data_IF_868196244482
#
_entry.id   IF_868196244482
#
_cell.length_a   1.000
_cell.length_b   1.000
_cell.length_c   1.000
_cell.angle_alpha   90.00
_cell.angle_beta   90.00
_cell.angle_gamma   90.00
#
_symmetry.space_group_name_H-M   'P 1'
#
loop_
_entity.id
_entity.type
_entity.pdbx_description
1 polymer ?
#
# COMPACT_ATOMS: atom_id res chain seq x y z
N UNK A 1 -0.47 42.48 -16.93
CA UNK A 1 -1.50 42.41 -15.63
C UNK A 1 -1.63 40.87 -16.36
N UNK A 2 -2.31 40.20 -17.74
CA UNK A 2 -2.99 38.98 -17.55
C UNK A 2 -1.81 37.70 -18.28
N UNK A 3 -0.95 38.72 -18.53
CA UNK A 3 0.66 37.74 -18.78
C UNK A 3 1.79 37.21 -17.27
N UNK A 4 1.41 38.19 -16.11
CA UNK A 4 1.91 37.90 -14.95
C UNK A 4 1.19 36.85 -14.02
N UNK A 5 -0.07 36.61 -14.18
CA UNK A 5 -1.19 36.03 -13.93
C UNK A 5 -0.96 34.28 -14.59
N UNK A 6 -0.68 34.38 -15.95
CA UNK A 6 -0.20 33.21 -16.41
C UNK A 6 0.81 32.73 -16.40
N UNK A 7 1.57 33.25 -15.96
CA UNK A 7 2.97 32.94 -15.32
C UNK A 7 2.88 32.47 -13.86
N UNK A 8 2.18 32.95 -13.11
CA UNK A 8 2.18 32.29 -11.80
C UNK A 8 1.34 30.96 -11.64
N UNK A 9 0.24 31.02 -12.53
CA UNK A 9 -0.32 29.84 -12.49
C UNK A 9 0.48 28.74 -13.01
N UNK A 10 1.33 28.57 -13.81
CA UNK A 10 1.93 27.94 -14.56
C UNK A 10 3.04 27.49 -13.45
N UNK A 11 3.85 28.05 -12.91
CA UNK A 11 4.34 28.06 -11.65
C UNK A 11 3.87 27.35 -10.61
N UNK A 12 2.59 27.83 -9.82
CA UNK A 12 1.87 26.80 -9.08
C UNK A 12 1.47 25.76 -10.09
N UNK A 13 0.95 25.34 -10.97
CA UNK A 13 0.49 24.35 -11.25
C UNK A 13 1.62 23.20 -11.34
N UNK A 14 2.91 23.48 -11.65
CA UNK A 14 4.08 23.05 -11.72
C UNK A 14 4.59 22.45 -10.33
N UNK A 15 4.82 23.48 -9.85
CA UNK A 15 4.91 23.02 -7.61
C UNK A 15 4.07 21.85 -7.39
N UNK A 16 2.23 22.14 -7.71
CA UNK A 16 1.43 21.48 -6.88
C UNK A 16 1.66 19.93 -7.79
N UNK A 17 2.26 19.77 -9.39
CA UNK A 17 2.48 18.15 -10.02
C UNK A 17 3.62 17.54 -8.95
N UNK A 18 4.58 18.59 -8.32
CA UNK A 18 5.94 17.81 -7.67
C UNK A 18 5.66 17.37 -6.45
N UNK A 19 4.70 18.46 -5.56
CA UNK A 19 3.85 18.47 -4.43
C UNK A 19 3.48 17.25 -4.32
N UNK A 20 2.54 16.56 -5.68
CA UNK A 20 1.65 15.19 -5.64
C UNK A 20 2.63 14.39 -5.70
N UNK A 21 3.70 14.30 -6.30
CA UNK A 21 4.69 13.11 -6.64
C UNK A 21 5.61 12.79 -5.28
N UNK A 22 5.75 13.44 -4.41
CA UNK A 22 6.13 13.55 -3.35
C UNK A 22 5.43 13.23 -2.28
N UNK A 23 4.17 13.19 -2.22
CA UNK A 23 3.01 12.59 -1.60
C UNK A 23 2.92 10.94 -1.77
N UNK A 24 2.97 10.83 -2.90
CA UNK A 24 2.96 9.75 -3.43
C UNK A 24 4.09 8.53 -2.74
N UNK A 25 5.19 8.78 -2.69
CA UNK A 25 6.54 7.99 -1.78
C UNK A 25 5.78 7.61 -0.69
N UNK A 26 5.06 9.01 0.03
CA UNK A 26 5.28 9.08 1.79
C UNK A 26 3.97 7.82 2.22
N UNK A 27 2.98 8.37 0.46
CA UNK A 27 1.96 6.98 1.41
C UNK A 27 2.38 5.35 0.80
N UNK A 28 3.54 5.22 -0.05
CA UNK A 28 4.10 4.15 0.04
C UNK A 28 4.88 3.75 1.39
N UNK A 29 5.68 4.66 1.60
CA UNK A 29 6.26 4.14 2.93
C UNK A 29 5.16 3.86 4.05
N UNK A 30 4.40 4.72 4.39
CA UNK A 30 3.18 4.62 5.32
C UNK A 30 2.07 3.19 4.77
N UNK A 31 2.09 2.85 3.46
CA UNK A 31 1.58 1.42 3.39
C UNK A 31 2.12 -0.05 3.46
N UNK A 32 3.34 0.13 3.28
CA UNK A 32 4.58 -0.66 4.21
C UNK A 32 4.30 -1.26 5.38
N UNK A 33 4.59 0.13 5.79
CA UNK A 33 4.52 0.42 7.50
C UNK A 33 3.41 -0.49 8.29
N UNK A 34 1.95 -0.35 7.41
CA UNK A 34 1.17 -1.06 7.82
C UNK A 34 0.94 -2.77 7.27
N UNK A 35 1.46 -2.92 6.59
CA UNK A 35 2.10 -4.20 6.11
C UNK A 35 2.36 -4.78 7.15
N UNK A 36 3.47 -4.26 7.55
CA UNK A 36 4.49 -4.68 8.91
C UNK A 36 3.67 -5.08 9.74
N UNK A 37 2.76 -4.10 10.08
CA UNK A 37 1.57 -4.12 11.26
C UNK A 37 1.20 -5.35 11.32
N UNK A 38 0.46 -6.05 9.92
CA UNK A 38 -0.23 -6.50 9.59
C UNK A 38 0.12 -8.28 9.63
N UNK A 39 1.30 -8.28 9.25
CA UNK A 39 2.15 -9.01 9.35
C UNK A 39 2.93 -9.44 10.86
N UNK A 40 2.79 -8.57 11.78
CA UNK A 40 3.39 -8.87 13.24
C UNK A 40 2.03 -9.44 14.42
N UNK A 41 1.34 -8.80 13.41
CA UNK A 41 0.11 -9.03 14.45
C UNK A 41 -0.55 -10.49 13.89
N UNK A 42 -0.21 -11.03 12.34
CA UNK A 42 -1.23 -12.52 11.59
C UNK A 42 0.33 -13.08 12.60
N UNK A 43 1.11 -13.08 12.66
CA UNK A 43 2.05 -13.79 13.35
C UNK A 43 1.81 -13.98 14.93
N UNK A 44 1.20 -13.08 15.44
CA UNK A 44 0.71 -13.28 16.88
C UNK A 44 -0.66 -14.11 17.21
N UNK A 45 -1.06 -13.51 16.44
CA UNK A 45 -2.69 -14.48 16.53
C UNK A 45 -1.86 -16.15 16.01
N UNK A 46 -1.18 -16.59 14.91
CA UNK A 46 -1.26 -17.89 14.16
C UNK A 46 -0.08 -18.79 15.85
N UNK A 47 0.68 -17.47 16.32
CA UNK A 47 1.53 -18.24 17.64
C UNK A 47 0.46 -18.66 18.76
N UNK A 48 -0.15 -17.88 18.94
CA UNK A 48 -1.38 -18.12 20.31
C UNK A 48 -2.18 -19.38 19.97
N UNK A 49 -2.57 -19.83 18.33
CA UNK A 49 -3.22 -20.61 18.69
C UNK A 49 -4.77 -20.71 18.43
N UNK A 50 -5.49 -19.70 19.13
CA UNK A 50 -7.09 -20.17 19.18
C UNK A 50 -7.83 -19.69 18.81
N UNK A 51 -7.46 -18.79 17.84
CA UNK A 51 -8.34 -17.78 16.58
C UNK A 51 -7.86 -19.08 15.07
N UNK A 52 -9.17 -19.10 14.51
CA UNK A 52 -8.72 -19.66 13.16
C UNK A 52 -8.29 -18.33 12.12
N UNK A 53 -7.77 -18.57 10.78
CA UNK A 53 -6.96 -17.83 10.18
C UNK A 53 -8.19 -16.47 9.67
N UNK A 54 -9.87 -16.67 9.90
CA UNK A 54 -10.56 -15.77 9.55
C UNK A 54 -11.07 -14.86 10.48
N UNK A 55 -10.62 -15.20 11.44
CA UNK A 55 -11.03 -14.49 13.03
C UNK A 55 -9.87 -13.34 13.26
N UNK A 56 -8.48 -13.99 12.88
CA UNK A 56 -7.16 -13.27 12.55
C UNK A 56 -7.11 -12.20 12.02
N UNK A 57 -7.53 -12.54 10.65
CA UNK A 57 -8.44 -11.17 9.51
C UNK A 57 -8.94 -10.05 10.02
N UNK A 58 -10.44 -10.99 10.61
CA UNK A 58 -10.91 -9.85 10.94
C UNK A 58 -10.40 -9.21 12.45
N UNK A 59 -9.77 -9.41 13.03
CA UNK A 59 -9.38 -8.88 14.09
C UNK A 59 -8.15 -7.80 14.02
N UNK A 60 -7.63 -8.17 13.05
CA UNK A 60 -6.48 -7.06 12.52
C UNK A 60 -6.86 -6.47 11.61
N UNK A 61 -8.07 -6.37 10.75
CA UNK A 61 -9.00 -5.89 10.27
C UNK A 61 -9.02 -4.35 11.12
N UNK A 62 -9.86 -4.89 12.13
CA UNK A 62 -10.10 -3.76 13.65
C UNK A 62 -9.05 -3.07 13.99
N UNK A 63 -8.12 -3.02 13.71
CA UNK A 63 -6.44 -3.04 14.26
C UNK A 63 -6.24 -2.12 13.61
N UNK A 64 -6.03 -2.05 12.05
CA UNK A 64 -5.64 -1.19 11.18
C UNK A 64 -6.76 -0.41 10.41
N UNK A 65 -6.30 0.76 9.89
CA UNK A 65 -6.87 1.81 9.19
C UNK A 65 -6.58 1.58 7.43
N UNK A 66 -7.50 2.09 6.55
CA UNK A 66 -7.28 2.10 5.17
C UNK A 66 -7.72 1.05 4.66
N UNK A 67 -7.25 1.04 3.13
CA UNK A 67 -7.38 -0.22 2.02
C UNK A 67 -7.65 -1.59 2.67
N UNK A 68 -6.57 -1.94 3.09
CA UNK A 68 -5.78 -3.16 3.71
C UNK A 68 -7.16 -3.58 4.84
N UNK A 69 -7.66 -2.93 5.61
CA UNK A 69 -8.18 -3.15 6.96
C UNK A 69 -9.61 -3.96 5.79
N UNK A 70 -10.09 -3.06 4.83
CA UNK A 70 -11.42 -3.72 4.23
C UNK A 70 -10.67 -5.01 3.38
N UNK A 71 -9.58 -5.06 2.80
CA UNK A 71 -9.13 -6.18 2.08
C UNK A 71 -9.51 -7.37 3.13
N UNK A 72 -8.72 -7.07 4.30
CA UNK A 72 -8.76 -8.14 5.06
C UNK A 72 -9.99 -8.58 5.86
N UNK A 73 -11.42 -7.39 5.71
CA UNK A 73 -12.07 -7.85 6.53
C UNK A 73 -13.40 -8.26 5.53
N UNK A 74 -12.47 -8.36 4.43
CA UNK A 74 -14.22 -8.68 3.08
C UNK A 74 -13.25 -10.63 3.04
N UNK A 75 -11.84 -10.64 3.31
CA UNK A 75 -11.63 -12.04 2.98
C UNK A 75 -11.97 -13.37 4.35
N UNK A 76 -11.85 -12.23 5.68
CA UNK A 76 -12.21 -12.74 6.95
C UNK A 76 -13.77 -13.44 6.59
N UNK A 77 -14.66 -12.50 5.75
CA UNK A 77 -16.30 -12.87 5.75
C UNK A 77 -16.31 -13.74 4.60
N UNK A 78 -15.39 -13.77 3.61
CA UNK A 78 -15.44 -15.08 2.11
C UNK A 78 -14.78 -16.06 3.12
N UNK A 79 -13.83 -15.92 3.66
CA UNK A 79 -13.32 -17.50 4.41
C UNK A 79 -14.67 -17.97 5.87
N UNK A 80 -15.11 -17.41 5.86
CA UNK A 80 -16.29 -17.87 7.07
C UNK A 80 -17.52 -18.58 5.98
N UNK A 81 -17.69 -18.24 4.38
CA UNK A 81 -18.80 -18.51 3.54
C UNK A 81 -18.21 -19.44 3.03
N UNK A 82 -17.08 -19.91 2.42
CA UNK A 82 -16.54 -21.07 1.50
C UNK A 82 -16.29 -21.92 2.14
N UNK A 83 -16.50 -22.76 2.36
CA UNK A 83 -16.43 -24.57 2.62
C UNK A 83 -15.19 -24.86 2.43
N UNK A 84 -13.86 -24.08 2.38
CA UNK A 84 -12.90 -24.66 1.32
C UNK A 84 -12.19 -24.33 0.31
N UNK A 85 -12.46 -22.49 0.48
CA UNK A 85 -11.99 -22.04 -0.92
C UNK A 85 -10.45 -21.86 -0.43
N UNK A 86 -9.32 -21.42 -1.21
CA UNK A 86 -7.90 -21.56 -1.04
C UNK A 86 -7.76 -20.08 -0.81
N UNK A 87 -7.14 -19.45 0.45
CA UNK A 87 -7.32 -18.59 0.75
C UNK A 87 -6.10 -17.40 -0.30
N UNK A 88 -4.97 -18.18 -1.27
CA UNK A 88 -5.06 -17.32 -2.71
C UNK A 88 -6.36 -16.68 -2.92
N UNK A 89 -7.08 -17.72 -3.36
CA UNK A 89 -7.99 -17.33 -4.28
C UNK A 89 -9.10 -16.07 -3.60
N UNK A 90 -9.21 -16.21 -2.71
CA UNK A 90 -10.27 -15.19 -1.20
C UNK A 90 -9.20 -14.00 -1.61
N UNK A 91 -7.60 -14.16 -1.54
CA UNK A 91 -7.35 -13.02 -1.26
C UNK A 91 -7.20 -12.28 -3.19
N UNK A 92 -6.95 -12.89 -3.55
CA UNK A 92 -7.55 -12.04 -5.28
C UNK A 92 -8.26 -12.11 -4.77
N UNK A 93 -9.25 -12.65 -4.82
CA UNK A 93 -10.74 -11.50 -5.26
C UNK A 93 -10.93 -10.62 -4.64
N UNK A 94 -10.84 -10.54 -3.77
CA UNK A 94 -11.05 -9.14 -2.50
C UNK A 94 -10.26 -8.00 -2.98
N UNK A 95 -9.04 -8.66 -3.38
CA UNK A 95 -7.74 -7.47 -3.53
C UNK A 95 -8.60 -7.19 -4.89
N UNK A 96 -9.09 -7.50 -6.19
CA UNK A 96 -9.30 -7.24 -7.40
C UNK A 96 -10.66 -6.17 -7.14
N UNK A 97 -11.54 -6.70 -6.66
CA UNK A 97 -12.70 -6.17 -5.76
C UNK A 97 -12.58 -4.53 -5.47
N UNK A 98 -11.25 -4.29 -4.06
CA UNK A 98 -11.22 -3.40 -3.79
C UNK A 98 -10.43 -2.22 -4.49
N UNK A 99 -9.56 -2.69 -5.84
CA UNK A 99 -8.87 -2.17 -6.55
C UNK A 99 -9.37 -1.82 -7.75
N UNK A 100 -10.59 -2.08 -8.10
CA UNK A 100 -11.92 -1.91 -9.06
C UNK A 100 -12.60 -0.60 -8.55
N UNK A 101 -12.65 -0.60 -6.62
CA UNK A 101 -13.62 0.40 -6.28
C UNK A 101 -12.42 1.44 -6.09
N UNK A 102 -11.22 0.94 -5.87
CA UNK A 102 -10.59 2.32 -5.60
C UNK A 102 -10.35 3.09 -7.24
N UNK A 103 -10.23 2.56 -8.19
CA UNK A 103 -10.09 2.98 -9.66
C UNK A 103 -11.55 4.22 -9.33
N UNK A 104 -12.62 3.37 -9.40
CA UNK A 104 -13.42 4.09 -9.65
C UNK A 104 -13.76 5.64 -8.15
N UNK A 105 -13.26 5.36 -7.28
CA UNK A 105 -12.82 7.04 -6.73
C UNK A 105 -11.34 7.66 -6.90
N UNK A 106 -10.75 7.47 -7.76
CA UNK A 106 -9.58 8.03 -8.15
C UNK A 106 -8.23 7.75 -7.16
N UNK A 107 -8.46 6.76 -6.63
CA UNK A 107 -7.20 6.51 -5.44
C UNK A 107 -6.43 5.93 -6.13
N UNK A 108 -5.07 6.60 -5.40
CA UNK A 108 -3.86 6.17 -5.89
C UNK A 108 -3.74 4.78 -5.70
N UNK A 109 -2.89 3.83 -7.08
CA UNK A 109 -2.53 2.60 -6.56
C UNK A 109 -1.64 2.04 -5.97
N UNK A 110 -1.66 0.99 -4.65
CA UNK A 110 -0.98 0.34 -3.96
C UNK A 110 -0.36 -0.77 -4.45
N UNK A 111 0.45 -0.89 -5.94
CA UNK A 111 0.80 -1.98 -6.42
C UNK A 111 1.77 -3.05 -5.75
N UNK A 112 2.78 -2.29 -4.62
CA UNK A 112 3.76 -3.05 -4.03
C UNK A 112 2.69 -4.00 -2.50
N UNK A 113 1.91 -2.79 -1.90
CA UNK A 113 1.16 -3.59 -1.27
C UNK A 113 0.35 -4.74 -1.36
N UNK A 114 -0.08 -4.24 -2.59
CA UNK A 114 -0.64 -5.25 -3.08
C UNK A 114 -0.12 -7.34 -3.37
N UNK A 115 0.87 -6.69 -4.07
CA UNK A 115 2.12 -7.66 -4.14
C UNK A 115 2.41 -8.79 -2.96
N UNK A 116 2.50 -7.72 -1.52
CA UNK A 116 3.18 -8.16 -0.46
C UNK A 116 1.59 -9.31 -0.06
N UNK A 117 0.61 -8.80 0.06
CA UNK A 117 -0.82 -10.02 0.36
C UNK A 117 -0.97 -10.56 -0.47
N UNK A 118 -0.76 -10.83 -1.84
CA UNK A 118 -0.76 -11.93 -2.93
C UNK A 118 -0.09 -12.44 -2.26
N UNK A 119 1.29 -12.54 -2.24
CA UNK A 119 2.66 -13.28 -1.54
C UNK A 119 2.55 -13.60 -0.28
N UNK A 120 1.29 -13.14 0.89
CA UNK A 120 1.06 -13.72 2.15
C UNK A 120 -0.02 -14.89 1.46
N UNK A 121 -0.98 -14.71 1.04
CA UNK A 121 -1.92 -15.55 0.37
C UNK A 121 -1.39 -16.99 -0.31
N UNK A 122 -0.36 -16.83 -1.47
CA UNK A 122 0.20 -17.74 -1.46
C UNK A 122 1.14 -18.77 -0.71
N UNK A 123 1.81 -17.63 0.66
CA UNK A 123 2.87 -18.60 1.42
C UNK A 123 2.10 -19.43 2.47
N UNK A 124 0.54 -18.68 2.65
CA UNK A 124 0.16 -19.46 3.77
C UNK A 124 -1.07 -20.51 4.08
N UNK A 125 -1.31 -20.91 2.78
CA UNK A 125 -2.57 -21.78 1.61
C UNK A 125 -3.03 -22.66 2.31
N UNK A 126 -1.50 -23.88 2.51
CA UNK A 126 -1.42 -25.04 2.79
C UNK A 126 -0.37 -25.47 3.79
N UNK A 127 0.26 -25.07 5.00
CA UNK A 127 1.41 -25.01 5.46
C UNK A 127 0.60 -25.20 7.35
N UNK A 128 1.28 -26.18 7.83
CA UNK A 128 1.22 -25.98 9.48
C UNK A 128 1.39 -24.81 9.92
N UNK A 129 0.91 -24.90 11.23
CA UNK A 129 1.51 -23.71 11.92
C UNK A 129 2.82 -23.31 12.21
N UNK A 130 3.91 -23.70 12.49
CA UNK A 130 5.56 -23.32 12.31
C UNK A 130 5.81 -22.82 11.14
N UNK A 131 5.32 -23.63 9.56
CA UNK A 131 5.90 -22.90 8.19
C UNK A 131 5.42 -21.61 8.54
N UNK A 132 3.46 -21.80 8.38
CA UNK A 132 3.19 -20.31 8.32
C UNK A 132 3.43 -19.04 9.21
N UNK A 133 4.24 -19.32 10.42
CA UNK A 133 5.11 -18.44 11.47
C UNK A 133 6.26 -18.29 10.02
N UNK A 134 7.35 -19.18 10.29
CA UNK A 134 8.57 -18.65 9.37
C UNK A 134 8.16 -18.58 8.12
N UNK A 135 7.09 -18.11 7.35
CA UNK A 135 6.45 -17.73 5.78
C UNK A 135 6.38 -16.55 6.00
N UNK A 136 5.50 -16.11 7.64
CA UNK A 136 5.53 -14.93 7.76
C UNK A 136 6.86 -13.85 8.36
N UNK A 137 7.73 -14.72 8.82
CA UNK A 137 8.96 -13.83 9.12
C UNK A 137 9.43 -13.58 8.15
N UNK A 138 9.59 -14.17 7.05
CA UNK A 138 10.81 -14.06 6.08
C UNK A 138 10.24 -12.71 5.31
N UNK A 139 8.47 -12.97 4.99
CA UNK A 139 7.78 -11.85 5.01
C UNK A 139 8.24 -10.62 5.42
N UNK A 140 8.36 -10.37 6.20
CA UNK A 140 8.46 -9.49 7.22
C UNK A 140 9.47 -8.76 7.41
N UNK A 141 10.41 -9.96 7.10
CA UNK A 141 12.01 -9.14 6.57
C UNK A 141 11.75 -8.63 5.34
N UNK A 142 11.76 -9.58 3.93
CA UNK A 142 11.49 -8.76 2.95
C UNK A 142 10.63 -7.46 3.01
N UNK A 143 9.82 -7.26 3.90
CA UNK A 143 8.85 -6.34 3.96
C UNK A 143 9.65 -5.23 4.55
N UNK A 144 10.30 -5.43 5.58
CA UNK A 144 11.42 -4.15 5.71
C UNK A 144 12.69 -3.53 5.81
N UNK A 145 12.98 -4.75 4.58
CA UNK A 145 14.29 -4.48 3.95
C UNK A 145 13.63 -3.56 2.46
N UNK A 146 12.29 -3.57 1.77
CA UNK A 146 11.96 -2.77 0.72
C UNK A 146 11.59 -1.14 1.67
N UNK A 147 10.98 -1.19 2.61
CA UNK A 147 10.81 -0.10 3.20
C UNK A 147 11.86 0.50 3.87
N UNK A 148 13.09 -0.26 4.54
CA UNK A 148 14.22 0.69 4.90
C UNK A 148 15.05 1.45 3.45
N UNK A 149 14.91 0.94 2.03
CA UNK A 149 15.72 0.93 0.85
C UNK A 149 14.65 1.87 0.66
N UNK A 150 13.63 2.10 0.12
CA UNK A 150 12.67 3.30 0.03
C UNK A 150 12.44 4.82 1.05
N UNK A 151 12.58 4.44 2.38
CA UNK A 151 12.85 5.37 3.12
C UNK A 151 14.20 6.03 3.03
N UNK A 152 15.67 5.53 2.49
CA UNK A 152 16.79 5.85 2.77
C UNK A 152 17.09 7.21 1.59
N UNK A 153 16.17 6.62 0.36
CA UNK A 153 15.86 7.21 -0.80
C UNK A 153 14.79 7.71 -0.99
N UNK A 154 13.77 7.90 0.35
CA UNK A 154 12.82 9.34 -0.25
C UNK A 154 13.25 10.73 -0.06
N UNK A 155 13.77 11.25 0.93
CA UNK A 155 14.62 12.74 0.72
C UNK A 155 14.82 12.86 -0.11
N UNK A 156 15.79 12.36 -1.37
CA UNK A 156 16.55 12.94 -2.26
C UNK A 156 15.23 12.68 -3.60
N UNK A 157 14.12 11.67 -3.69
CA UNK A 157 13.65 11.49 -4.65
C UNK A 157 12.15 12.41 -4.16
N UNK A 158 12.13 13.20 -3.24
CA UNK A 158 11.03 14.14 -2.80
C UNK A 158 11.92 15.18 -3.36
N UNK A 159 12.74 15.87 -3.09
CA UNK A 159 14.14 17.11 -3.36
C UNK A 159 13.73 16.86 -4.84
N UNK A 160 14.42 16.06 -5.78
CA UNK A 160 13.79 15.92 -7.21
C UNK A 160 11.99 16.34 -7.29
N UNK A 161 11.37 16.01 -6.95
CA UNK A 161 9.86 15.55 -7.71
C UNK A 161 10.07 16.90 -7.40
N UNK A 162 10.03 18.12 -6.03
CA UNK A 162 9.75 19.48 -5.86
C UNK A 162 10.49 20.22 -7.06
N UNK A 163 12.07 19.80 -6.63
CA UNK A 163 12.63 20.58 -7.77
C UNK A 163 12.53 20.73 -9.31
N UNK A 164 12.31 19.68 -9.87
CA UNK A 164 11.63 19.01 -11.34
C UNK A 164 10.14 19.95 -11.51
N UNK A 165 9.56 19.57 -10.92
CA UNK A 165 8.11 20.78 -10.63
C UNK A 165 7.95 22.21 -11.02
N UNK A 166 9.16 23.37 -10.35
CA UNK A 166 9.26 24.11 -9.73
C UNK A 166 9.75 24.48 -10.83
N UNK A 167 11.25 23.53 -11.23
CA UNK A 167 12.01 23.58 -12.84
C UNK A 167 10.85 23.99 -14.08
N UNK A 168 9.67 23.05 -14.32
CA UNK A 168 9.02 22.53 -15.00
C UNK A 168 8.07 23.83 -15.20
N UNK A 169 7.68 24.46 -14.46
CA UNK A 169 6.36 25.25 -14.15
C UNK A 169 7.15 26.64 -14.71
N UNK A 170 8.66 27.42 -14.32
CA UNK A 170 9.47 27.94 -14.70
C UNK A 170 10.03 27.97 -16.33
N UNK A 171 9.90 27.12 -16.65
CA UNK A 171 10.31 26.43 -18.15
C UNK A 171 9.06 26.86 -19.22
N UNK A 172 8.13 26.52 -18.66
CA UNK A 172 7.23 26.73 -19.42
C UNK A 172 6.37 28.24 -19.31
N UNK A 173 6.75 28.96 -18.24
CA UNK A 173 6.05 30.27 -17.99
C UNK A 173 7.16 30.94 -19.16
N UNK A 174 8.31 30.92 -19.16
CA UNK A 174 9.32 31.42 -20.16
C UNK A 174 9.33 31.25 -21.43
N UNK A 175 8.76 29.96 -21.65
CA UNK A 175 7.70 29.74 -23.17
C UNK A 175 6.96 30.03 -23.54
N UNK A 176 5.95 30.75 -22.66
CA UNK A 176 4.78 31.02 -23.15
C UNK A 176 4.76 32.69 -22.97
N UNK A 177 6.04 33.33 -22.43
CA UNK A 177 5.70 34.63 -22.08
C UNK A 177 5.96 35.59 -23.58
#
# INVERSE_FOLDING_TARGET
>A
MLKLMAALCMILGGAGIGYAGSRELTEREKNLEILLQILFLLKGEIRCGNSSLSEAFGEIAGKIEGSFSKILLDAAQEMRGSGGSNLTEILEHCIQENIYLQNFAGAQKNEEGIEILQTLGRRLGYLDREQQICQIELLEAETEERRRQLREKLPEQKKICQSLGILGGILLAVLFW
#
